data_IF_141573952140
#
_entry.id   IF_141573952140
#
_cell.length_a   1.000
_cell.length_b   1.000
_cell.length_c   1.000
_cell.angle_alpha   90.00
_cell.angle_beta   90.00
_cell.angle_gamma   90.00
#
_symmetry.space_group_name_H-M   'P 1'
#
loop_
_entity.id
_entity.type
_entity.pdbx_description
1 polymer ?
#
# COMPACT_ATOMS: atom_id res chain seq x y z
N UNK A 1 18.47 8.89 11.98
CA UNK A 1 17.26 9.59 12.45
C UNK A 1 16.33 8.77 11.45
N UNK A 2 15.55 8.20 11.43
CA UNK A 2 14.79 7.73 10.01
C UNK A 2 13.49 9.31 10.25
N UNK A 3 13.15 9.66 9.60
CA UNK A 3 12.50 10.57 9.28
C UNK A 3 10.93 10.08 9.25
N UNK A 4 10.20 10.18 10.18
CA UNK A 4 8.93 9.77 9.94
C UNK A 4 8.06 10.00 8.82
N UNK A 5 7.97 10.67 7.86
CA UNK A 5 7.43 11.38 6.77
C UNK A 5 8.07 10.34 5.86
N UNK A 6 9.16 9.72 5.43
CA UNK A 6 9.76 9.15 4.36
C UNK A 6 9.12 7.42 4.87
N UNK A 7 8.92 7.11 6.02
CA UNK A 7 8.37 5.69 6.36
C UNK A 7 6.99 5.74 5.41
N UNK A 8 6.22 7.09 6.30
CA UNK A 8 4.59 7.06 5.62
C UNK A 8 4.68 7.52 3.72
N UNK A 9 5.41 7.96 3.01
CA UNK A 9 5.47 7.76 2.06
C UNK A 9 5.57 6.38 1.36
N UNK A 10 6.51 5.39 1.84
CA UNK A 10 6.39 4.19 1.07
C UNK A 10 5.37 3.39 1.38
N UNK A 11 4.25 3.48 2.50
CA UNK A 11 2.91 2.93 2.76
C UNK A 11 2.09 3.55 1.94
N UNK A 12 2.20 4.98 1.89
CA UNK A 12 1.35 5.54 0.63
C UNK A 12 1.25 4.46 -0.71
N UNK A 13 2.67 4.85 -1.55
CA UNK A 13 3.20 4.20 -2.03
C UNK A 13 2.64 3.15 -2.67
N UNK A 14 3.12 1.99 -1.75
CA UNK A 14 2.79 0.23 -1.62
C UNK A 14 1.15 0.49 -1.83
N UNK A 15 0.79 1.14 -1.13
CA UNK A 15 -1.03 1.10 -1.51
C UNK A 15 -1.88 2.24 -2.40
N UNK A 16 -0.95 2.91 -3.21
CA UNK A 16 -1.47 3.31 -4.48
C UNK A 16 -1.06 2.42 -5.35
N UNK A 17 -0.05 2.10 -5.26
CA UNK A 17 0.08 0.24 -6.72
C UNK A 17 -1.10 -0.28 -6.31
N UNK A 18 -0.85 -0.95 -4.96
CA UNK A 18 -1.95 -1.80 -4.54
C UNK A 18 -3.45 -1.42 -5.14
N UNK A 19 -3.88 -0.40 -4.88
CA UNK A 19 -5.13 0.21 -5.24
C UNK A 19 -5.33 0.13 -7.23
N UNK A 20 -4.20 0.32 -7.96
CA UNK A 20 -4.21 0.64 -9.17
C UNK A 20 -3.94 -0.95 -9.84
N UNK A 21 -3.34 -1.91 -8.66
CA UNK A 21 -3.27 -3.37 -9.35
C UNK A 21 -4.48 -3.77 -9.37
N UNK A 22 -5.22 -4.47 -10.63
CA UNK A 22 -6.47 -4.73 -10.74
C UNK A 22 -6.25 -6.44 -10.04
N UNK A 23 -5.42 -6.76 -10.37
CA UNK A 23 -5.32 -8.69 -10.63
C UNK A 23 -4.33 -8.83 -9.11
N UNK A 24 -4.97 -8.81 -7.58
CA UNK A 24 -4.11 -8.86 -6.88
C UNK A 24 -3.00 -10.29 -6.32
N UNK A 25 -2.10 -9.86 -6.29
CA UNK A 25 -1.33 -10.84 -6.24
C UNK A 25 -1.66 -12.30 -5.21
N UNK A 26 -1.20 -13.49 -5.51
CA UNK A 26 -1.98 -14.60 -4.38
C UNK A 26 -1.86 -14.29 -2.80
N UNK A 27 -0.33 -13.57 -2.61
CA UNK A 27 0.30 -12.91 -1.35
C UNK A 27 0.65 -11.42 -1.73
N UNK A 28 -0.55 -10.60 -1.37
CA UNK A 28 -0.01 -9.30 -1.63
C UNK A 28 0.92 -8.77 -0.52
N UNK A 29 0.54 -8.75 1.00
CA UNK A 29 1.69 -8.58 2.01
C UNK A 29 2.87 -8.84 1.71
N UNK A 30 3.46 -10.15 1.56
CA UNK A 30 4.85 -9.96 1.20
C UNK A 30 5.33 -9.49 0.12
N UNK A 31 4.64 -9.69 -1.35
CA UNK A 31 5.08 -8.82 -2.09
C UNK A 31 5.44 -7.34 -2.05
N UNK A 32 4.59 -6.75 -1.61
CA UNK A 32 4.55 -4.66 -1.16
C UNK A 32 5.84 -5.11 -0.32
N UNK A 33 5.83 -5.90 0.79
CA UNK A 33 7.27 -5.77 1.68
C UNK A 33 8.39 -5.61 0.82
N UNK A 34 8.48 -6.86 0.26
CA UNK A 34 9.89 -6.66 -0.80
C UNK A 34 10.06 -6.12 -1.51
N UNK A 35 9.08 -5.40 -2.73
CA UNK A 35 8.92 -4.12 -3.43
C UNK A 35 9.14 -2.78 -2.27
N UNK A 36 8.81 -2.29 -1.82
CA UNK A 36 9.11 -1.64 -1.32
C UNK A 36 9.77 -1.50 0.57
N UNK A 37 10.27 -2.38 0.51
CA UNK A 37 11.15 -2.26 1.86
C UNK A 37 10.24 -2.20 2.91
N UNK A 38 8.88 -2.65 3.15
CA UNK A 38 8.31 -2.26 4.09
C UNK A 38 8.50 -3.71 5.17
N UNK A 39 7.86 -2.90 6.24
CA UNK A 39 7.93 -3.80 7.77
C UNK A 39 6.42 -4.90 7.09
N UNK A 40 6.01 -5.62 8.15
CA UNK A 40 4.61 -6.26 7.89
C UNK A 40 3.49 -5.47 8.62
N UNK A 41 3.90 -4.39 9.67
CA UNK A 41 2.76 -3.22 9.64
C UNK A 41 2.80 -2.51 9.27
N UNK A 42 3.33 -1.82 8.51
CA UNK A 42 3.60 -0.89 7.02
C UNK A 42 2.57 -1.20 5.92
N UNK A 43 3.02 -2.87 5.70
CA UNK A 43 2.66 -3.70 4.48
C UNK A 43 0.76 -3.63 5.27
N UNK A 44 0.37 -4.15 6.37
CA UNK A 44 -1.34 -3.93 7.03
C UNK A 44 -1.61 -2.37 6.53
N UNK A 45 -0.92 -1.38 7.05
CA UNK A 45 -1.34 -0.47 6.68
C UNK A 45 -1.64 0.29 5.33
N UNK A 46 -0.81 -0.08 4.40
CA UNK A 46 -1.09 -0.27 3.16
C UNK A 46 -2.04 -0.82 2.61
N UNK A 47 -2.27 -2.18 2.41
CA UNK A 47 -3.28 -2.79 2.39
C UNK A 47 -4.54 -1.90 2.52
N UNK A 48 -4.83 -1.46 4.05
CA UNK A 48 -6.02 -0.78 4.28
C UNK A 48 -6.18 0.54 3.93
N UNK A 49 -5.26 0.68 3.25
CA UNK A 49 -4.83 2.23 2.34
C UNK A 49 -5.53 2.10 0.91
N UNK A 50 -4.92 1.10 0.59
CA UNK A 50 -5.66 0.59 -0.64
C UNK A 50 -6.89 -0.07 -1.19
N UNK A 51 -7.75 -0.25 -0.39
CA UNK A 51 -8.39 -0.72 -0.06
C UNK A 51 -9.81 0.67 0.08
N UNK A 52 -9.21 1.79 0.86
CA UNK A 52 -9.76 3.05 1.03
C UNK A 52 -9.28 4.14 -0.56
N UNK A 53 -8.36 3.92 -1.22
CA UNK A 53 -8.45 4.00 -2.64
C UNK A 53 -9.14 3.53 -3.70
N UNK A 54 -9.31 2.63 -3.21
CA UNK A 54 -10.14 1.81 -4.24
C UNK A 54 -11.67 2.31 -4.28
N UNK A 55 -12.06 2.22 -2.83
CA UNK A 55 -13.73 2.97 -2.58
C UNK A 55 -13.82 4.13 -3.09
N UNK A 56 -12.30 5.06 -3.11
CA UNK A 56 -12.53 6.51 -3.26
C UNK A 56 -12.77 6.60 -4.91
N UNK A 57 -11.81 5.77 -5.38
CA UNK A 57 -12.21 5.69 -7.16
C UNK A 57 -12.93 5.74 -7.40
N UNK A 58 -14.04 4.46 -6.85
CA UNK A 58 -15.16 4.35 -7.15
C UNK A 58 -16.63 5.08 -6.91
N UNK A 59 -16.33 6.00 -5.78
CA UNK A 59 -17.33 6.75 -5.56
C UNK A 59 -16.94 8.24 -6.13
N UNK A 60 -15.46 8.55 -6.71
CA UNK A 60 -15.43 9.90 -7.24
C UNK A 60 -14.90 9.14 -8.57
N UNK A 61 -15.42 8.02 -9.04
CA UNK A 61 -14.62 8.08 -10.16
C UNK A 61 -15.99 8.07 -11.20
#
# INVERSE_FOLDING_TARGET
>A
MSDPQTHNQRVIAAAQWLADEKEPPARVVPTIRAMFSLSALEAAQACGLAQKFRTLRRAFG
#
